data_IF_299078137433
#
_entry.id   IF_299078137433
#
_cell.length_a   1.000
_cell.length_b   1.000
_cell.length_c   1.000
_cell.angle_alpha   90.00
_cell.angle_beta   90.00
_cell.angle_gamma   90.00
#
_symmetry.space_group_name_H-M   'P 1'
#
loop_
_entity.id
_entity.type
_entity.pdbx_description
1 polymer ?
#
# COMPACT_ATOMS: atom_id res chain seq x y z
N UNK A 1 -13.09 -11.71 -25.05
CA UNK A 1 -12.92 -11.56 -26.24
C UNK A 1 -12.85 -13.24 -27.41
N UNK A 2 -12.58 -12.95 -28.43
CA UNK A 2 -12.15 -14.11 -29.10
C UNK A 2 -10.83 -14.88 -28.46
N UNK A 3 -10.60 -16.19 -28.63
CA UNK A 3 -9.46 -16.63 -28.03
C UNK A 3 -8.75 -17.37 -29.43
N UNK A 4 -7.65 -16.15 -29.44
CA UNK A 4 -6.74 -16.09 -30.84
C UNK A 4 -5.21 -15.76 -30.21
N UNK A 5 -4.58 -16.60 -30.83
CA UNK A 5 -2.81 -16.69 -30.26
C UNK A 5 -2.63 -15.33 -29.82
N UNK A 6 -2.66 -14.63 -31.33
CA UNK A 6 -2.19 -12.99 -31.27
C UNK A 6 -3.24 -12.34 -30.10
N UNK A 7 -3.67 -12.95 -29.26
CA UNK A 7 -4.86 -12.49 -27.76
C UNK A 7 -4.14 -12.66 -26.64
N UNK A 8 -3.19 -13.35 -26.52
CA UNK A 8 -2.64 -14.52 -25.51
C UNK A 8 -1.34 -13.73 -25.17
N UNK A 9 -1.20 -13.68 -23.89
CA UNK A 9 0.20 -13.34 -22.98
C UNK A 9 0.68 -14.37 -22.52
N UNK A 10 1.50 -14.77 -22.20
CA UNK A 10 2.42 -15.59 -20.85
C UNK A 10 2.98 -15.18 -20.14
N UNK A 11 2.18 -15.50 -18.43
CA UNK A 11 2.63 -14.68 -17.65
C UNK A 11 2.95 -15.99 -16.75
N UNK A 12 3.24 -15.53 -14.88
CA UNK A 12 3.29 -16.51 -14.24
C UNK A 12 2.13 -16.46 -13.16
N UNK A 13 2.10 -17.31 -12.52
CA UNK A 13 1.15 -18.01 -11.44
C UNK A 13 0.88 -16.32 -10.68
N UNK A 14 1.82 -15.71 -9.97
CA UNK A 14 1.33 -14.11 -9.22
C UNK A 14 0.87 -13.28 -10.25
N UNK A 15 1.30 -13.31 -11.74
CA UNK A 15 0.91 -12.13 -12.61
C UNK A 15 -0.52 -12.54 -12.84
N UNK A 16 -0.63 -14.06 -13.03
CA UNK A 16 -2.04 -13.96 -13.21
C UNK A 16 -3.52 -14.24 -11.85
N UNK A 17 -2.95 -14.35 -11.02
CA UNK A 17 -3.57 -13.71 -9.68
C UNK A 17 -3.82 -12.53 -9.65
N UNK A 18 -3.45 -11.27 -9.93
CA UNK A 18 -2.85 -10.23 -9.81
C UNK A 18 -3.81 -9.91 -11.01
N UNK A 19 -4.40 -10.31 -12.13
CA UNK A 19 -5.23 -9.71 -13.09
C UNK A 19 -6.56 -10.65 -12.60
N UNK A 20 -6.39 -11.56 -12.09
CA UNK A 20 -7.85 -11.82 -11.41
C UNK A 20 -8.48 -10.96 -10.13
N UNK A 21 -7.75 -10.61 -9.65
CA UNK A 21 -7.92 -9.45 -8.26
C UNK A 21 -8.23 -7.96 -8.76
N UNK A 22 -8.58 -7.97 -10.54
CA UNK A 22 -7.81 -6.53 -10.87
C UNK A 22 -7.01 -5.41 -11.06
N UNK A 23 -5.96 -6.05 -9.91
CA UNK A 23 -4.93 -5.09 -9.57
C UNK A 23 -3.67 -4.98 -10.66
N UNK A 24 -3.88 -5.31 -11.67
CA UNK A 24 -3.17 -5.43 -12.95
C UNK A 24 -4.08 -5.72 -14.05
N UNK A 25 -4.06 -4.83 -15.20
CA UNK A 25 -4.62 -4.88 -16.09
C UNK A 25 -3.41 -4.64 -17.57
N UNK A 26 -3.65 -5.74 -18.69
CA UNK A 26 -3.12 -6.08 -19.60
C UNK A 26 -3.63 -5.28 -20.73
N UNK A 27 -2.94 -4.59 -21.63
CA UNK A 27 -3.14 -3.80 -22.61
C UNK A 27 -2.66 -4.23 -24.22
N UNK A 28 -3.47 -4.23 -25.03
CA UNK A 28 -2.57 -4.62 -26.53
C UNK A 28 -1.61 -3.35 -26.91
N UNK A 29 -0.40 -3.56 -27.34
CA UNK A 29 0.18 -2.60 -27.50
C UNK A 29 0.60 -2.65 -28.96
N UNK A 30 0.30 -3.59 -29.88
CA UNK A 30 0.43 -3.88 -30.99
C UNK A 30 1.41 -4.80 -31.53
N UNK A 31 1.64 -5.48 -32.43
CA UNK A 31 2.34 -7.63 -33.03
C UNK A 31 2.99 -7.39 -31.86
N UNK A 32 2.49 -8.66 -31.35
CA UNK A 32 3.01 -9.08 -29.86
C UNK A 32 3.66 -8.68 -28.60
N UNK A 33 3.36 -7.01 -28.78
CA UNK A 33 3.42 -6.27 -27.50
C UNK A 33 2.42 -5.85 -26.57
N UNK A 34 2.45 -6.45 -24.98
CA UNK A 34 1.63 -5.87 -24.03
C UNK A 34 2.07 -4.95 -22.97
N UNK A 35 0.83 -3.88 -22.88
CA UNK A 35 1.56 -3.10 -21.84
C UNK A 35 0.70 -3.51 -20.61
N UNK A 36 1.81 -3.58 -19.45
CA UNK A 36 0.92 -4.22 -17.49
C UNK A 36 1.45 -2.90 -16.91
N UNK A 37 -0.54 -2.70 -16.35
CA UNK A 37 -0.72 -1.78 -15.88
C UNK A 37 -1.19 -2.10 -14.55
N UNK A 38 -0.40 -1.18 -13.80
CA UNK A 38 -0.95 -1.75 -11.92
C UNK A 38 -1.89 -1.02 -11.48
N UNK A 39 -2.86 -1.56 -10.81
CA UNK A 39 -3.94 -0.39 -10.54
C UNK A 39 -4.07 -0.42 -9.20
N UNK A 40 -4.58 0.44 -8.20
CA UNK A 40 -4.41 0.73 -6.91
C UNK A 40 -6.06 0.19 -6.68
N UNK A 41 -6.49 0.30 -5.12
CA UNK A 41 -7.69 -0.46 -4.84
C UNK A 41 -9.18 0.25 -5.46
N UNK A 42 -8.84 1.65 -6.06
CA UNK A 42 -9.99 2.02 -6.78
C UNK A 42 -9.99 1.88 -8.23
N UNK A 43 -9.24 1.13 -8.50
CA UNK A 43 -8.89 0.62 -10.03
C UNK A 43 -8.45 1.96 -10.96
N UNK A 44 -7.28 2.64 -10.09
CA UNK A 44 -6.57 3.90 -11.13
C UNK A 44 -5.61 3.38 -11.41
N UNK A 45 -5.07 4.04 -12.22
CA UNK A 45 -3.53 3.89 -12.93
C UNK A 45 -2.51 3.86 -11.69
N UNK A 46 -1.13 3.22 -11.56
CA UNK A 46 -0.38 3.91 -10.32
C UNK A 46 0.62 4.12 -11.46
N UNK A 47 1.04 5.80 -11.07
CA UNK A 47 2.11 5.90 -11.76
C UNK A 47 3.15 4.89 -11.61
N UNK A 48 4.32 4.82 -12.48
CA UNK A 48 5.61 4.75 -12.27
C UNK A 48 6.40 5.87 -11.61
N UNK A 49 6.65 5.43 -10.11
CA UNK A 49 7.77 6.17 -9.15
C UNK A 49 8.81 5.57 -9.21
N UNK A 50 10.01 6.51 -9.53
CA UNK A 50 11.24 5.45 -9.19
C UNK A 50 10.83 5.03 -7.64
N UNK A 51 11.76 4.07 -7.41
CA UNK A 51 11.66 3.25 -6.11
C UNK A 51 12.11 4.16 -5.02
N UNK A 52 11.47 4.86 -4.44
CA UNK A 52 12.48 5.87 -3.04
C UNK A 52 13.78 5.32 -2.76
N UNK A 53 14.60 6.06 -3.07
CA UNK A 53 16.03 5.51 -3.05
C UNK A 53 16.28 5.99 -1.81
N UNK A 54 15.72 4.74 -0.47
CA UNK A 54 16.22 4.97 1.05
C UNK A 54 16.67 3.48 1.09
N UNK A 55 17.97 3.95 0.34
CA UNK A 55 19.28 2.62 0.78
C UNK A 55 19.35 2.73 2.13
N UNK A 56 19.75 1.69 2.60
CA UNK A 56 19.95 1.38 3.97
C UNK A 56 20.65 2.42 5.07
N UNK A 57 21.08 3.69 4.29
CA UNK A 57 21.35 4.21 4.97
C UNK A 57 20.09 5.50 5.36
N UNK A 58 19.16 5.75 4.90
CA UNK A 58 18.16 5.85 4.97
C UNK A 58 17.01 5.23 6.31
N UNK A 59 16.99 4.18 6.08
CA UNK A 59 16.83 3.14 7.29
C UNK A 59 17.50 3.45 8.64
N UNK A 60 18.68 3.45 8.48
CA UNK A 60 19.81 3.82 9.92
C UNK A 60 19.52 5.56 10.85
N UNK A 61 19.36 5.85 9.42
CA UNK A 61 19.05 7.38 10.03
C UNK A 61 17.73 7.21 10.93
N UNK A 62 16.55 6.22 10.36
CA UNK A 62 15.15 6.58 10.65
C UNK A 62 15.40 5.81 12.25
N UNK A 63 15.75 5.09 12.52
CA UNK A 63 16.47 3.42 13.70
C UNK A 63 17.05 4.95 14.51
N UNK A 64 17.95 5.79 14.18
CA UNK A 64 18.78 6.33 14.74
C UNK A 64 17.85 7.32 15.85
N UNK A 65 16.69 7.72 14.56
CA UNK A 65 15.82 9.41 15.43
C UNK A 65 15.31 9.00 15.99
N UNK A 66 14.60 7.38 15.58
CA UNK A 66 13.48 6.08 16.63
C UNK A 66 13.39 6.38 18.11
N UNK A 67 15.46 5.75 18.03
CA UNK A 67 16.08 5.33 19.74
C UNK A 67 15.71 7.29 19.80
N UNK A 68 16.30 7.94 19.59
CA UNK A 68 16.29 9.31 20.25
C UNK A 68 15.05 9.91 20.53
N UNK A 69 14.37 9.70 19.96
CA UNK A 69 12.58 10.13 20.60
C UNK A 69 12.19 8.99 21.09
N UNK A 70 13.11 7.81 21.83
CA UNK A 70 12.39 6.67 22.88
C UNK A 70 11.71 5.69 21.75
N UNK A 71 11.38 5.52 20.70
CA UNK A 71 10.56 4.60 20.14
C UNK A 71 11.20 3.85 19.89
N UNK A 72 10.84 2.76 20.22
CA UNK A 72 11.57 1.07 20.41
C UNK A 72 10.49 0.37 19.53
N UNK A 73 11.15 0.00 18.00
CA UNK A 73 10.39 -0.82 16.96
C UNK A 73 10.70 -2.06 17.31
N UNK A 74 9.54 -3.20 18.07
CA UNK A 74 10.29 -4.59 18.13
C UNK A 74 9.34 -5.47 17.72
N UNK A 75 8.74 -6.75 17.99
CA UNK A 75 7.38 -7.37 17.73
C UNK A 75 6.33 -7.24 18.47
N UNK A 76 6.92 -6.19 19.43
CA UNK A 76 5.43 -5.96 20.14
C UNK A 76 4.95 -4.58 19.57
N UNK A 77 5.73 -4.40 18.77
CA UNK A 77 4.87 -2.89 18.03
C UNK A 77 3.18 -3.12 17.85
N UNK A 78 3.31 -4.38 17.24
CA UNK A 78 2.01 -4.30 16.72
C UNK A 78 0.60 -5.09 17.28
N UNK A 79 1.58 -5.35 18.59
CA UNK A 79 0.61 -6.43 19.68
C UNK A 79 -0.32 -5.14 20.06
N UNK A 80 -1.78 -5.22 19.74
CA UNK A 80 -2.55 -4.59 20.37
C UNK A 80 -2.89 -4.74 21.92
N UNK A 81 -2.68 -2.92 22.21
CA UNK A 81 -2.47 -2.50 23.62
C UNK A 81 -4.24 -2.57 24.10
N UNK A 82 -4.89 -2.95 23.31
CA UNK A 82 -6.26 -3.45 23.93
C UNK A 82 -6.65 -4.71 24.27
N UNK A 83 -6.96 -4.43 25.68
CA UNK A 83 -7.58 -5.54 26.70
C UNK A 83 -8.94 -6.28 26.27
N UNK A 84 -9.65 -6.05 24.80
CA UNK A 84 -10.83 -6.85 24.47
C UNK A 84 -11.93 -6.11 24.70
N UNK A 85 -11.99 -4.90 25.80
CA UNK A 85 -13.05 -4.51 26.29
C UNK A 85 -14.25 -3.49 25.18
N UNK A 86 -15.57 -3.59 25.40
CA UNK A 86 -16.04 -2.46 24.72
C UNK A 86 -15.49 -1.23 23.98
N UNK A 87 -15.41 -0.73 23.18
CA UNK A 87 -14.81 0.66 22.46
C UNK A 87 -16.26 1.64 23.00
N UNK A 88 -15.66 2.40 23.26
CA UNK A 88 -16.65 3.63 23.99
C UNK A 88 -16.42 4.87 22.72
N UNK A 89 -16.63 4.25 21.49
CA UNK A 89 -16.54 4.89 20.41
C UNK A 89 -16.97 6.54 20.70
N UNK A 90 -17.78 6.88 21.20
CA UNK A 90 -17.75 8.50 21.64
C UNK A 90 -16.67 9.36 22.12
N UNK A 91 -16.15 8.28 23.19
CA UNK A 91 -15.37 8.92 24.21
C UNK A 91 -13.52 8.63 22.85
N UNK A 92 -13.28 7.96 21.91
CA UNK A 92 -12.72 7.71 21.21
C UNK A 92 -12.72 9.08 19.95
N UNK A 93 -13.73 9.46 19.43
CA UNK A 93 -14.11 10.22 18.47
C UNK A 93 -13.69 11.30 19.18
N UNK A 94 -14.34 11.90 20.33
CA UNK A 94 -14.19 13.07 21.07
C UNK A 94 -12.61 13.25 21.09
N UNK A 95 -11.87 12.22 21.18
CA UNK A 95 -10.56 12.90 22.08
C UNK A 95 -9.52 12.48 20.78
N UNK A 96 -10.03 12.09 19.16
CA UNK A 96 -9.54 12.21 18.35
C UNK A 96 -9.75 13.39 17.58
N UNK A 97 -10.75 14.41 17.72
CA UNK A 97 -11.17 15.60 17.34
C UNK A 97 -10.11 16.62 17.95
N UNK A 98 -10.53 16.20 19.41
CA UNK A 98 -9.44 17.33 19.97
C UNK A 98 -7.83 17.26 20.13
N UNK A 99 -7.63 16.13 19.37
CA UNK A 99 -5.87 15.92 19.27
C UNK A 99 -5.67 16.57 18.11
N UNK A 100 -4.14 17.30 18.62
CA UNK A 100 -3.47 18.26 17.98
C UNK A 100 -3.48 17.80 16.15
N UNK A 101 -3.70 18.41 15.05
CA UNK A 101 -3.26 17.87 14.08
C UNK A 101 -5.14 16.82 13.44
N UNK A 102 -5.50 16.62 13.94
CA UNK A 102 -7.13 16.49 13.02
C UNK A 102 -7.81 17.98 13.37
N UNK A 103 -7.40 18.68 14.28
CA UNK A 103 -8.51 20.51 13.86
C UNK A 103 -8.32 21.08 12.90
N UNK A 104 -9.44 20.89 12.14
CA UNK A 104 -9.77 21.19 10.52
C UNK A 104 -9.46 22.95 10.71
N UNK A 105 -8.33 23.19 10.36
CA UNK A 105 -8.04 24.78 9.65
C UNK A 105 -9.83 25.18 9.01
N UNK A 106 -10.56 25.77 9.76
CA UNK A 106 -11.46 26.86 9.54
C UNK A 106 -10.80 28.46 9.30
#
# INVERSE_FOLDING_TARGET
GETKLSNLVLICSSHHRLIHEGRLRVEGAGEGKARFVVLDELGRELPWVPGSGGGERELVGLEGWLRDVGVRVDAAVSEPRWDGSRMRLGECVAGLLASPGFGVGL
#
